data_IF_477313513556
#
_entry.id   IF_477313513556
#
_cell.length_a   1.000
_cell.length_b   1.000
_cell.length_c   1.000
_cell.angle_alpha   90.00
_cell.angle_beta   90.00
_cell.angle_gamma   90.00
#
_symmetry.space_group_name_H-M   'P 1'
#
loop_
_entity.id
_entity.type
_entity.pdbx_description
1 polymer ?
#
# COMPACT_ATOMS: atom_id res chain seq x y z
N UNK A 1 3.85 0.43 9.74
CA UNK A 1 3.39 1.23 10.71
C UNK A 1 2.47 2.28 10.38
N UNK A 2 1.61 2.05 8.96
CA UNK A 2 0.79 3.08 8.64
C UNK A 2 -0.35 1.65 8.65
N UNK A 3 -0.48 0.86 8.54
CA UNK A 3 -1.45 -0.45 8.71
C UNK A 3 -2.02 -0.38 10.74
N UNK A 4 -1.11 0.04 11.56
CA UNK A 4 -1.57 -0.05 12.73
C UNK A 4 -2.47 1.04 13.24
N UNK A 5 -2.56 2.64 12.58
CA UNK A 5 -3.62 3.25 12.44
C UNK A 5 -4.93 2.75 11.79
N UNK A 6 -5.30 1.96 11.08
CA UNK A 6 -6.12 1.13 10.21
C UNK A 6 -6.39 0.91 9.06
N UNK A 7 -6.34 -0.28 8.59
CA UNK A 7 -6.35 -0.53 7.02
C UNK A 7 -7.61 0.27 6.43
N UNK A 8 -8.77 0.00 6.97
CA UNK A 8 -10.13 0.91 6.11
C UNK A 8 -10.00 2.20 6.93
N UNK A 9 -9.39 2.59 7.12
CA UNK A 9 -9.53 4.50 7.73
C UNK A 9 -8.45 5.20 6.89
N UNK A 10 -9.04 6.12 6.22
CA UNK A 10 -8.67 7.46 5.67
C UNK A 10 -8.38 8.04 7.16
N UNK A 11 -6.94 8.27 7.03
CA UNK A 11 -6.05 9.73 8.01
C UNK A 11 -6.00 10.81 7.35
N UNK A 12 -6.40 11.72 7.66
CA UNK A 12 -6.66 13.20 7.33
C UNK A 12 -4.95 13.17 6.87
N UNK A 13 -4.44 13.83 5.47
CA UNK A 13 -3.10 13.67 4.93
C UNK A 13 -2.54 12.47 4.08
N UNK A 14 -3.06 11.75 4.59
CA UNK A 14 -3.26 10.18 3.49
C UNK A 14 -2.97 10.85 1.77
N UNK A 15 -1.98 9.88 1.29
CA UNK A 15 -2.16 9.95 0.03
C UNK A 15 -2.83 9.16 -0.62
N UNK A 16 -3.77 9.00 -1.52
CA UNK A 16 -4.49 7.71 -1.74
C UNK A 16 -4.94 7.90 -3.55
N UNK A 17 -4.87 6.82 -3.81
CA UNK A 17 -5.20 6.19 -5.54
C UNK A 17 -5.85 5.61 -6.00
N UNK A 18 -6.80 5.89 -6.88
CA UNK A 18 -7.91 5.53 -7.64
C UNK A 18 -7.26 3.72 -8.17
N UNK A 19 -8.16 2.90 -8.94
CA UNK A 19 -8.27 1.56 -9.44
C UNK A 19 -6.64 2.01 -10.70
N UNK A 20 -6.55 3.15 -11.11
CA UNK A 20 -5.69 3.21 -12.26
C UNK A 20 -4.49 3.88 -11.65
N UNK A 21 -4.30 3.91 -10.44
CA UNK A 21 -2.59 4.14 -10.08
C UNK A 21 -2.54 5.69 -9.58
N UNK A 22 -3.85 6.88 -9.89
CA UNK A 22 -4.00 7.84 -10.19
C UNK A 22 -4.19 9.00 -8.58
N UNK A 23 -3.65 9.73 -8.45
CA UNK A 23 -3.77 10.11 -6.88
C UNK A 23 -4.76 10.85 -6.68
N UNK A 24 -5.83 10.54 -6.32
CA UNK A 24 -7.30 11.11 -6.03
C UNK A 24 -7.12 12.75 -4.79
N UNK A 25 -7.41 14.01 -5.26
CA UNK A 25 -7.55 15.12 -4.52
C UNK A 25 -8.83 15.45 -4.39
N UNK A 26 -8.88 16.69 -3.61
CA UNK A 26 -10.59 17.62 -3.11
C UNK A 26 -11.70 17.09 -3.41
N UNK A 27 -11.19 16.48 -1.96
CA UNK A 27 -12.70 15.65 -1.79
C UNK A 27 -12.42 15.94 0.14
N UNK A 28 -13.70 15.84 0.62
CA UNK A 28 -13.69 15.49 2.28
C UNK A 28 -13.14 14.49 2.74
N UNK A 29 -13.07 14.62 4.04
CA UNK A 29 -12.59 13.58 4.55
C UNK A 29 -13.54 12.43 4.89
N UNK A 30 -14.78 12.92 4.77
CA UNK A 30 -15.79 11.83 5.14
C UNK A 30 -15.94 11.45 3.60
N UNK A 31 -16.04 12.07 2.31
CA UNK A 31 -16.45 11.46 1.05
C UNK A 31 -14.67 10.29 0.80
N UNK A 32 -13.44 11.17 1.36
CA UNK A 32 -12.51 9.82 1.13
C UNK A 32 -13.34 8.65 1.88
N UNK A 33 -13.31 8.62 2.97
CA UNK A 33 -13.78 7.53 4.21
C UNK A 33 -14.63 6.18 3.52
N UNK A 34 -15.54 7.08 2.65
CA UNK A 34 -16.94 6.30 2.36
C UNK A 34 -15.71 5.61 1.11
N UNK A 35 -14.83 6.79 0.08
CA UNK A 35 -14.34 5.58 -1.22
C UNK A 35 -13.61 4.87 -0.81
N UNK A 36 -12.74 5.40 0.37
CA UNK A 36 -11.60 3.86 0.89
C UNK A 36 -12.54 2.59 1.33
N UNK A 37 -13.57 3.00 1.87
CA UNK A 37 -14.09 1.48 2.83
C UNK A 37 -14.76 0.61 1.46
N UNK A 38 -14.76 1.72 0.22
CA UNK A 38 -15.80 0.74 -0.91
C UNK A 38 -14.67 0.26 -1.71
N UNK A 39 -13.21 0.20 -1.50
CA UNK A 39 -12.24 0.23 -2.32
C UNK A 39 -12.14 0.47 -3.67
N UNK A 40 -13.23 1.67 -3.97
CA UNK A 40 -12.79 2.86 -4.90
C UNK A 40 -11.71 3.80 -5.10
N UNK A 41 -11.12 3.87 -3.86
CA UNK A 41 -9.50 4.43 -3.45
C UNK A 41 -9.07 3.79 -2.30
N UNK A 42 -7.47 3.77 -2.39
CA UNK A 42 -6.80 2.66 -1.70
C UNK A 42 -5.49 3.86 -0.84
N UNK A 43 -5.64 3.78 0.04
CA UNK A 43 -4.46 4.58 1.15
C UNK A 43 -3.02 4.08 0.16
N UNK A 44 -2.34 4.86 0.70
CA UNK A 44 -0.82 4.27 -0.31
C UNK A 44 0.26 4.74 1.19
N UNK A 45 0.93 3.49 0.84
CA UNK A 45 2.79 4.08 1.21
C UNK A 45 3.76 4.33 0.24
N UNK A 46 4.57 5.13 0.76
CA UNK A 46 5.78 5.11 -0.42
C UNK A 46 6.85 4.15 -0.98
N UNK A 47 6.42 3.94 -1.60
CA UNK A 47 8.32 3.30 -2.30
C UNK A 47 9.12 4.56 -2.66
N UNK A 48 9.82 4.82 -1.60
CA UNK A 48 11.00 5.77 -1.57
C UNK A 48 11.79 6.29 -2.95
N UNK A 49 11.82 7.11 -3.13
CA UNK A 49 12.76 7.79 -4.34
C UNK A 49 12.44 8.90 -4.36
N UNK A 50 13.34 10.18 -5.59
CA UNK A 50 13.82 10.89 -5.67
C UNK A 50 12.44 12.32 -5.89
N UNK A 51 11.43 11.68 -6.47
CA UNK A 51 10.53 12.55 -6.64
C UNK A 51 9.10 11.96 -6.02
N UNK A 52 8.55 10.73 -5.13
CA UNK A 52 7.75 10.70 -4.70
C UNK A 52 7.65 11.89 -3.13
N UNK A 53 6.11 11.94 -3.18
CA UNK A 53 5.57 12.62 -2.31
C UNK A 53 5.67 11.91 -0.71
N UNK A 54 5.75 12.47 0.25
CA UNK A 54 5.53 12.18 1.94
C UNK A 54 3.86 12.67 1.68
N UNK A 55 3.11 12.12 2.13
CA UNK A 55 1.74 11.80 2.78
C UNK A 55 1.97 13.34 4.00
N UNK A 56 0.70 14.08 3.70
CA UNK A 56 0.75 15.18 4.82
C UNK A 56 0.15 14.55 6.54
N UNK A 57 0.43 15.61 7.22
CA UNK A 57 0.10 15.17 9.08
C UNK A 57 1.17 14.27 9.54
N UNK A 58 0.66 13.83 10.67
CA UNK A 58 0.79 12.29 10.95
C UNK A 58 1.35 11.31 9.90
N UNK A 59 0.56 11.11 9.57
CA UNK A 59 1.68 9.93 8.53
C UNK A 59 2.39 10.35 7.59
N UNK A 60 2.33 11.66 6.63
CA UNK A 60 3.98 12.50 6.21
C UNK A 60 4.86 12.54 7.62
N UNK A 61 4.86 12.53 8.88
CA UNK A 61 5.73 12.53 9.77
C UNK A 61 6.47 11.57 9.84
N UNK A 62 5.35 10.29 10.06
CA UNK A 62 5.70 9.12 9.65
C UNK A 62 7.05 8.83 9.00
N UNK A 63 5.95 8.74 7.86
CA UNK A 63 7.04 8.38 6.67
C UNK A 63 8.44 9.03 6.23
N UNK A 64 8.35 10.05 7.37
CA UNK A 64 9.78 10.75 7.46
C UNK A 64 10.79 10.03 8.56
N UNK A 65 9.99 9.91 9.57
CA UNK A 65 10.59 9.13 10.61
C UNK A 65 11.27 8.06 10.22
N UNK A 66 10.56 6.82 9.27
CA UNK A 66 11.37 6.14 8.98
C UNK A 66 11.67 5.88 8.16
N UNK A 67 12.46 7.06 7.04
CA UNK A 67 13.09 7.50 5.72
C UNK A 67 14.51 7.66 6.95
N UNK A 68 14.72 8.28 7.70
CA UNK A 68 15.25 9.27 8.90
C UNK A 68 15.60 7.80 9.48
N UNK A 69 15.13 7.05 9.70
CA UNK A 69 15.43 5.55 10.74
C UNK A 69 16.38 4.47 10.19
N UNK A 70 16.62 4.85 8.74
CA UNK A 70 17.49 4.07 7.81
C UNK A 70 19.11 5.38 7.69
N UNK A 71 19.11 6.28 7.92
CA UNK A 71 19.74 7.43 7.75
C UNK A 71 19.85 7.85 6.18
N UNK A 72 18.21 7.60 5.70
CA UNK A 72 18.39 7.68 4.53
C UNK A 72 17.57 9.77 4.14
N UNK A 73 17.70 9.99 2.80
CA UNK A 73 17.26 11.28 2.45
C UNK A 73 16.93 10.47 0.57
N UNK A 74 16.38 11.43 0.43
CA UNK A 74 15.11 11.16 -1.05
C UNK A 74 16.42 11.29 -1.98
N UNK A 75 17.86 12.28 -2.11
CA UNK A 75 18.99 12.32 -2.69
C UNK A 75 19.92 10.89 -2.98
N UNK A 76 19.35 9.91 -1.73
CA UNK A 76 20.37 8.67 -1.54
C UNK A 76 19.39 8.20 -2.58
N UNK A 77 18.29 8.31 -3.17
CA UNK A 77 17.84 7.29 -4.69
C UNK A 77 18.17 7.27 -5.56
N UNK A 78 19.00 8.81 -6.17
CA UNK A 78 20.01 9.02 -7.06
C UNK A 78 21.00 7.95 -7.45
N UNK A 79 21.58 7.91 -8.44
CA UNK A 79 22.54 6.73 -9.03
C UNK A 79 23.39 8.13 -9.96
N UNK A 80 23.95 8.50 -9.58
CA UNK A 80 24.58 9.98 -10.44
C UNK A 80 25.61 9.16 -11.79
N UNK A 81 26.42 8.00 -11.23
CA UNK A 81 27.19 7.48 -12.00
C UNK A 81 26.17 6.49 -12.97
N UNK A 82 24.83 6.28 -12.84
CA UNK A 82 23.97 5.22 -13.82
C UNK A 82 22.61 6.16 -13.71
N UNK A 83 22.32 7.06 -13.93
CA UNK A 83 20.92 7.95 -13.68
C UNK A 83 19.54 7.08 -13.75
N UNK A 84 19.76 6.05 -15.20
CA UNK A 84 18.82 4.83 -15.23
C UNK A 84 18.27 3.83 -14.10
N UNK A 85 19.49 3.53 -13.08
CA UNK A 85 19.41 2.91 -11.84
C UNK A 85 18.78 3.66 -10.67
N UNK A 86 18.94 4.50 -11.20
CA UNK A 86 17.77 5.76 -9.92
C UNK A 86 16.50 5.28 -9.89
N UNK A 87 16.14 5.58 -8.85
CA UNK A 87 14.68 5.49 -9.09
C UNK A 87 13.74 6.97 -8.25
N UNK A 88 12.41 7.16 -9.19
CA UNK A 88 11.96 8.39 -8.64
C UNK A 88 10.81 7.89 -7.50
N UNK A 89 10.66 6.80 -7.63
CA UNK A 89 9.78 6.27 -6.09
C UNK A 89 8.38 6.36 -6.66
N UNK A 90 7.37 5.89 -6.03
CA UNK A 90 5.83 5.96 -6.45
C UNK A 90 4.86 5.32 -5.00
N UNK A 91 3.55 6.01 -4.99
CA UNK A 91 2.70 5.61 -3.72
C UNK A 91 2.01 3.98 -4.15
N UNK A 92 2.26 3.53 -3.93
CA UNK A 92 1.68 2.10 -3.88
C UNK A 92 0.52 1.59 -2.95
N UNK A 93 -0.79 1.02 -3.02
CA UNK A 93 -1.67 0.87 -2.10
C UNK A 93 -1.35 0.16 -1.08
N UNK A 94 -1.80 -0.15 0.09
CA UNK A 94 -1.48 -0.04 0.85
C UNK A 94 -2.10 -1.92 1.44
N UNK A 95 -3.62 -2.16 0.55
CA UNK A 95 -4.07 -3.40 0.92
C UNK A 95 -4.45 -3.36 -0.52
N UNK A 96 -5.08 -4.53 -1.17
CA UNK A 96 -5.95 -4.87 -1.91
C UNK A 96 -7.53 -5.47 -1.77
N UNK A 97 -8.30 -5.45 -2.60
CA UNK A 97 -9.35 -6.12 -2.39
C UNK A 97 -9.19 -7.98 -2.55
N UNK A 98 -9.79 -8.84 -2.15
CA UNK A 98 -10.06 -10.09 -2.23
C UNK A 98 -11.33 -10.54 -2.45
N UNK A 99 -12.19 -10.94 -3.75
CA UNK A 99 -13.14 -11.22 -3.97
C UNK A 99 -13.19 -12.63 -4.69
N UNK A 100 -14.58 -12.90 -5.05
CA UNK A 100 -15.24 -14.43 -5.10
C UNK A 100 -14.54 -15.80 -4.12
N UNK A 101 -14.29 -14.99 -2.87
CA UNK A 101 -13.44 -15.82 -1.84
C UNK A 101 -14.32 -17.40 -2.00
N UNK A 102 -13.45 -18.76 -1.28
CA UNK A 102 -14.09 -19.61 -0.91
C UNK A 102 -13.16 -20.46 -0.03
N UNK A 103 -13.51 -20.91 0.60
CA UNK A 103 -12.99 -22.33 1.36
C UNK A 103 -13.16 -23.61 2.09
N UNK A 104 -12.50 -24.28 1.75
CA UNK A 104 -13.28 -25.78 1.57
C UNK A 104 -11.99 -26.59 2.27
N UNK A 105 -12.60 -27.52 3.38
CA UNK A 105 -12.26 -28.85 3.82
C UNK A 105 -11.87 -29.77 2.98
N UNK A 106 -10.75 -30.22 2.72
CA UNK A 106 -10.08 -31.49 2.12
C UNK A 106 -9.53 -32.52 3.09
N UNK A 107 -9.32 -34.05 2.77
CA UNK A 107 -8.60 -34.97 3.26
C UNK A 107 -7.35 -34.23 3.37
N UNK A 108 -6.61 -33.58 2.64
CA UNK A 108 -5.61 -33.29 2.96
C UNK A 108 -5.25 -31.86 3.42
N UNK A 109 -6.20 -31.11 3.49
CA UNK A 109 -5.81 -29.55 4.10
C UNK A 109 -7.37 -28.66 3.92
N UNK A 110 -6.84 -27.50 3.66
CA UNK A 110 -7.83 -26.39 3.02
C UNK A 110 -7.34 -26.25 1.80
N UNK A 111 -8.63 -26.21 0.91
CA UNK A 111 -8.58 -25.65 -0.59
C UNK A 111 -9.28 -24.31 -0.74
N UNK A 112 -8.54 -23.24 -1.21
CA UNK A 112 -8.85 -21.80 -1.72
C UNK A 112 -8.89 -20.89 -2.51
N UNK A 113 -10.01 -20.60 -2.92
CA UNK A 113 -10.33 -19.98 -4.22
C UNK A 113 -10.58 -18.42 -4.20
N UNK A 114 -9.77 -17.73 -5.28
CA UNK A 114 -10.06 -16.22 -4.41
C UNK A 114 -9.20 -15.50 -5.70
N UNK A 115 -10.70 -14.44 -5.87
CA UNK A 115 -9.60 -12.81 -6.48
C UNK A 115 -9.03 -12.17 -6.80
N UNK A 116 -8.32 -11.69 -6.90
CA UNK A 116 -7.24 -10.59 -6.73
C UNK A 116 -6.77 -9.88 -8.18
N UNK A 117 -6.51 -8.43 -8.09
CA UNK A 117 -5.73 -7.81 -8.85
C UNK A 117 -4.71 -7.89 -9.86
N UNK A 118 -4.51 -7.66 -10.55
CA UNK A 118 -3.29 -7.80 -11.04
C UNK A 118 -2.11 -6.76 -10.54
N UNK A 119 -1.11 -7.48 -10.25
CA UNK A 119 0.31 -6.94 -8.97
C UNK A 119 -0.26 -7.32 -7.95
N UNK A 120 -0.84 -8.07 -7.19
CA UNK A 120 -1.30 -8.74 -6.22
C UNK A 120 -0.86 -10.41 -5.90
N UNK A 121 -0.19 -10.29 -4.93
CA UNK A 121 0.63 -11.81 -4.93
C UNK A 121 -0.43 -12.74 -4.06
N UNK A 122 -0.64 -13.84 -4.69
CA UNK A 122 -1.88 -14.49 -3.93
C UNK A 122 -1.13 -15.41 -2.62
N UNK A 123 0.37 -15.07 -2.62
CA UNK A 123 1.09 -15.20 -1.44
C UNK A 123 0.65 -14.43 -0.15
N UNK A 124 0.05 -13.39 -0.35
CA UNK A 124 -0.17 -11.98 0.73
C UNK A 124 -1.51 -12.66 1.32
N UNK A 125 -2.08 -13.29 0.17
CA UNK A 125 -3.84 -13.76 0.87
C UNK A 125 -3.49 -14.55 1.57
N UNK A 126 -3.03 -15.95 1.28
CA UNK A 126 -2.12 -17.13 1.89
C UNK A 126 -1.72 -16.91 3.48
N UNK A 127 -0.84 -16.09 3.22
CA UNK A 127 -0.50 -15.37 4.49
C UNK A 127 -1.16 -14.86 5.39
N UNK A 128 -2.38 -14.07 5.50
CA UNK A 128 -3.32 -14.12 6.13
C UNK A 128 -4.05 -15.39 6.77
N UNK A 129 -4.51 -16.32 5.96
CA UNK A 129 -5.17 -17.45 5.72
C UNK A 129 -4.42 -18.44 6.70
N UNK A 130 -3.11 -18.64 6.57
CA UNK A 130 -2.21 -18.91 7.28
C UNK A 130 -1.95 -18.96 8.14
N UNK A 131 -1.91 -17.61 8.68
CA UNK A 131 -0.71 -17.06 9.92
C UNK A 131 0.83 -17.66 9.84
N UNK A 132 1.20 -17.56 8.81
CA UNK A 132 2.29 -17.96 8.60
C UNK A 132 3.07 -17.26 7.66
N UNK A 133 4.28 -17.24 7.46
CA UNK A 133 5.33 -16.41 6.33
C UNK A 133 5.16 -17.86 4.95
N UNK A 134 5.14 -17.38 3.83
CA UNK A 134 5.26 -18.11 2.66
C UNK A 134 6.02 -17.88 1.77
N UNK A 135 7.13 -18.80 2.35
CA UNK A 135 8.64 -18.41 1.84
C UNK A 135 8.72 -19.74 0.72
#
# INVERSE_FOLDING_TARGET
ERVAMGMDKYIEGDIVIDKEERIVRDKTNEEFQEMVSSFEINQTCPLYGTKVPFAGGEVGKMEEAILDSYGLTKADFEVPKMPRLGSHGLRRAMRFQVWDASAKATDDGVMCEFSIDKGSYATAVLREVMKKDVY
#
